data_IF_027599887923
#
_entry.id   IF_027599887923
#
_cell.length_a   1.000
_cell.length_b   1.000
_cell.length_c   1.000
_cell.angle_alpha   90.00
_cell.angle_beta   90.00
_cell.angle_gamma   90.00
#
_symmetry.space_group_name_H-M   'P 1'
#
loop_
_entity.id
_entity.type
_entity.pdbx_description
1 polymer ?
#
# COMPACT_ATOMS: atom_id res chain seq x y z
N UNK A 1 -11.06 -1.66 -5.60
CA UNK A 1 -9.63 -2.21 -6.38
C UNK A 1 -8.98 -0.99 -6.77
N UNK A 2 -7.87 -1.01 -5.93
CA UNK A 2 -7.09 0.72 -5.74
C UNK A 2 -6.42 0.61 -7.41
N UNK A 3 -6.17 0.30 -8.43
CA UNK A 3 -6.15 0.48 -9.70
C UNK A 3 -4.69 0.58 -10.07
N UNK A 4 -4.00 -0.59 -8.65
CA UNK A 4 -2.71 -0.27 -8.80
C UNK A 4 -1.94 -2.21 -9.18
N UNK A 5 -0.78 -2.24 -9.82
CA UNK A 5 -0.56 -3.11 -10.04
C UNK A 5 0.40 -4.17 -8.80
N UNK A 6 0.49 -5.64 -8.79
CA UNK A 6 0.52 -6.16 -7.77
C UNK A 6 2.29 -5.92 -7.32
N UNK A 7 3.21 -5.68 -8.22
CA UNK A 7 4.65 -5.14 -8.40
C UNK A 7 4.58 -3.38 -7.83
N UNK A 8 4.49 -2.90 -8.30
CA UNK A 8 3.86 -1.40 -7.48
C UNK A 8 3.39 -1.33 -6.38
N UNK A 9 2.65 -1.76 -5.55
CA UNK A 9 1.88 -2.23 -4.19
C UNK A 9 3.55 -2.92 -3.24
N UNK A 10 4.06 -4.27 -4.41
CA UNK A 10 5.16 -4.10 -3.23
C UNK A 10 6.36 -3.41 -3.23
N UNK A 11 6.63 -2.55 -4.60
CA UNK A 11 7.45 -1.66 -4.53
C UNK A 11 7.44 -0.45 -3.55
N UNK A 12 6.13 0.27 -3.43
CA UNK A 12 6.20 1.09 -2.74
C UNK A 12 6.42 0.46 -1.00
N UNK A 13 5.73 -0.77 -0.48
CA UNK A 13 5.73 -0.98 0.43
C UNK A 13 7.13 -1.16 0.81
N UNK A 14 8.34 -1.59 -0.04
CA UNK A 14 9.64 -1.50 0.43
C UNK A 14 10.63 0.08 0.59
N UNK A 15 9.70 0.98 -0.01
CA UNK A 15 10.52 1.85 0.16
C UNK A 15 9.56 2.88 0.96
N UNK A 16 8.87 2.53 1.95
CA UNK A 16 8.02 2.70 3.10
C UNK A 16 7.19 3.67 2.53
N UNK A 17 6.32 3.89 1.35
CA UNK A 17 5.66 4.59 0.81
C UNK A 17 4.30 4.56 1.00
N UNK A 18 3.51 3.55 1.41
CA UNK A 18 2.78 2.48 2.29
C UNK A 18 3.04 2.55 3.59
N UNK A 19 1.74 2.58 4.47
CA UNK A 19 1.57 2.52 5.75
C UNK A 19 0.85 1.20 5.95
N UNK A 20 2.02 0.21 6.49
CA UNK A 20 1.51 -1.15 6.77
C UNK A 20 1.52 -1.73 8.00
N UNK A 21 0.68 -2.32 8.13
CA UNK A 21 0.45 -3.34 9.85
C UNK A 21 0.70 -4.83 9.61
N UNK A 22 1.02 -4.61 10.69
CA UNK A 22 1.44 -6.87 10.45
C UNK A 22 0.29 -6.88 11.71
N UNK A 23 -0.48 -8.19 11.00
CA UNK A 23 -1.36 -9.13 11.59
C UNK A 23 -1.55 -10.49 11.56
N UNK A 24 -0.70 -11.16 12.36
CA UNK A 24 -0.29 -12.42 12.43
C UNK A 24 0.37 -12.63 11.58
N UNK A 25 0.38 -13.57 10.46
CA UNK A 25 1.12 -13.62 9.20
C UNK A 25 1.03 -12.82 7.84
N UNK A 26 -0.05 -11.99 8.06
CA UNK A 26 -0.34 -10.75 6.81
C UNK A 26 0.36 -9.64 7.27
N UNK A 27 0.69 -9.53 6.35
CA UNK A 27 0.95 -7.36 6.12
C UNK A 27 -0.16 -7.00 5.38
N UNK A 28 -1.02 -5.81 6.12
CA UNK A 28 -2.08 -4.94 5.50
C UNK A 28 -1.72 -3.98 5.51
N UNK A 29 -2.06 -3.41 4.38
CA UNK A 29 -2.09 -1.44 3.67
C UNK A 29 -3.26 -0.87 4.39
N UNK A 30 -3.07 -0.04 4.82
CA UNK A 30 -3.76 1.22 5.53
C UNK A 30 -4.56 1.77 4.14
N UNK A 31 -5.84 1.59 4.11
CA UNK A 31 -6.46 2.14 3.17
C UNK A 31 -6.55 3.57 2.71
N UNK A 32 -6.38 4.47 3.75
CA UNK A 32 -5.97 5.70 3.69
C UNK A 32 -4.37 5.85 3.17
N UNK A 33 -3.24 5.02 3.25
CA UNK A 33 -2.63 5.33 2.39
C UNK A 33 -2.57 4.76 1.03
N UNK A 34 -3.24 3.97 0.43
CA UNK A 34 -3.85 3.94 -0.62
C UNK A 34 -4.25 5.05 -1.25
N UNK A 35 -5.31 5.47 -1.23
CA UNK A 35 -6.15 6.80 -0.86
C UNK A 35 -5.15 7.92 -1.26
N UNK A 36 -4.14 8.21 -0.50
CA UNK A 36 -3.47 9.16 -0.27
C UNK A 36 -2.09 9.33 -1.99
N UNK A 37 -1.95 7.84 -2.14
CA UNK A 37 -0.84 7.94 -3.33
C UNK A 37 -2.16 7.92 -4.36
N UNK A 38 -2.64 7.41 -4.51
CA UNK A 38 -3.85 7.38 -5.87
C UNK A 38 -4.32 8.85 -5.99
N UNK A 39 -4.94 9.71 -5.02
CA UNK A 39 -5.95 10.75 -4.99
C UNK A 39 -4.94 12.19 -4.67
N UNK A 40 -3.38 11.89 -4.90
CA UNK A 40 -2.68 12.64 -5.23
C UNK A 40 -1.83 12.79 -6.52
N UNK A 41 -2.99 12.02 -7.86
CA UNK A 41 -2.54 11.97 -9.05
C UNK A 41 -3.36 12.42 -9.95
#
# INVERSE_FOLDING_TARGET
MSGLSIPTLYRLMSRGELDTVKVGRRRLVKVESINRLVGAA
#
